data_IF_818855073609
#
_entry.id   IF_818855073609
#
_cell.length_a   1.000
_cell.length_b   1.000
_cell.length_c   1.000
_cell.angle_alpha   90.00
_cell.angle_beta   90.00
_cell.angle_gamma   90.00
#
_symmetry.space_group_name_H-M   'P 1'
#
loop_
_entity.id
_entity.type
_entity.pdbx_description
1 polymer ?
#
# COMPACT_ATOMS: atom_id res chain seq x y z
N UNK A 1 -0.14 29.21 -2.50
CA UNK A 1 -0.21 28.66 -2.65
C UNK A 1 -0.63 27.32 -1.71
N UNK A 2 -1.24 26.75 -1.63
CA UNK A 2 -1.74 25.42 -1.39
C UNK A 2 -0.74 24.35 -1.39
N UNK A 3 -0.65 23.74 0.02
CA UNK A 3 0.13 22.87 -0.63
C UNK A 3 0.29 21.74 -0.55
N UNK A 4 -1.65 21.71 -0.74
CA UNK A 4 -2.16 20.63 -0.70
C UNK A 4 -1.51 19.40 -1.48
N UNK A 5 -0.76 19.97 -2.58
CA UNK A 5 -0.16 18.95 -3.76
C UNK A 5 1.04 18.01 -3.07
N UNK A 6 1.68 18.62 -1.99
CA UNK A 6 2.92 17.71 -1.75
C UNK A 6 2.15 16.65 -0.62
N UNK A 7 1.21 16.59 -0.13
CA UNK A 7 0.88 15.51 0.16
C UNK A 7 0.51 14.65 -0.60
N UNK A 8 -0.06 14.95 -1.30
CA UNK A 8 -1.13 14.13 -2.00
C UNK A 8 0.04 13.04 -3.08
N UNK A 9 1.08 13.59 -3.42
CA UNK A 9 1.78 12.59 -3.80
C UNK A 9 2.71 11.50 -3.46
N UNK A 10 2.30 11.27 -1.89
CA UNK A 10 2.76 10.24 -1.33
C UNK A 10 1.55 9.22 -1.34
N UNK A 11 2.09 7.82 -1.07
CA UNK A 11 0.76 6.28 -0.59
C UNK A 11 1.77 5.70 -0.07
N UNK A 12 1.27 5.03 1.36
CA UNK A 12 1.71 3.88 1.60
C UNK A 12 1.10 2.52 1.24
N UNK A 13 1.88 1.90 0.34
CA UNK A 13 1.82 0.55 0.08
C UNK A 13 1.86 -0.71 1.13
N UNK A 14 0.25 -1.33 1.35
CA UNK A 14 0.13 -2.21 2.60
C UNK A 14 0.78 -3.81 1.72
N UNK A 15 0.87 -4.85 2.68
CA UNK A 15 1.40 -6.25 2.02
C UNK A 15 0.29 -6.94 1.02
N UNK A 16 -0.87 -6.57 1.26
CA UNK A 16 -1.92 -7.52 0.10
C UNK A 16 -2.02 -6.48 -1.37
N UNK A 17 -1.50 -5.19 -1.06
CA UNK A 17 -1.48 -4.21 -2.20
C UNK A 17 -0.65 -4.94 -3.26
N UNK A 18 0.95 -5.14 -2.74
CA UNK A 18 2.19 -5.33 -3.02
C UNK A 18 1.81 -6.54 -4.05
N UNK A 19 1.10 -7.57 -3.07
CA UNK A 19 0.54 -8.55 -3.70
C UNK A 19 0.04 -8.78 -5.36
N UNK A 20 -0.77 -7.54 -5.25
CA UNK A 20 -1.42 -7.37 -6.14
C UNK A 20 -1.03 -7.86 -7.27
N UNK A 21 -0.05 -7.19 -7.92
CA UNK A 21 0.97 -7.08 -8.98
C UNK A 21 0.87 -8.63 -9.50
N UNK A 22 1.03 -9.92 -8.87
CA UNK A 22 1.21 -10.87 -9.18
C UNK A 22 0.18 -11.74 -9.25
N UNK A 23 -0.94 -11.30 -8.44
CA UNK A 23 -2.24 -11.94 -8.55
C UNK A 23 -3.10 -11.52 -9.11
N UNK A 24 -2.85 -10.58 -9.80
CA UNK A 24 -4.06 -9.91 -10.72
C UNK A 24 -3.16 -9.20 -12.13
N UNK A 25 -1.92 -9.25 -11.83
CA UNK A 25 -1.37 -8.90 -13.37
C UNK A 25 -1.28 -7.96 -13.85
N UNK A 26 -0.99 -7.12 -12.42
CA UNK A 26 -1.64 -5.18 -12.54
C UNK A 26 -0.23 -4.70 -12.63
N UNK A 27 0.09 -3.84 -13.20
CA UNK A 27 1.43 -2.55 -13.22
C UNK A 27 1.12 -1.68 -12.04
N UNK A 28 1.09 -1.90 -11.28
CA UNK A 28 0.71 -1.06 -9.78
C UNK A 28 1.13 -0.07 -9.45
N UNK A 29 3.18 0.19 -10.16
CA UNK A 29 3.60 1.52 -10.32
C UNK A 29 3.00 2.45 -11.39
N UNK A 30 3.05 1.77 -12.83
CA UNK A 30 2.17 2.57 -13.55
C UNK A 30 0.90 3.24 -13.06
N UNK A 31 -0.15 2.26 -12.19
CA UNK A 31 -1.54 3.08 -12.12
C UNK A 31 -1.19 4.14 -10.85
N UNK A 32 -0.53 3.40 -10.15
CA UNK A 32 0.06 4.55 -9.28
C UNK A 32 0.38 6.28 -9.62
N UNK A 33 1.07 6.17 -10.38
CA UNK A 33 1.76 7.02 -11.21
C UNK A 33 0.73 7.90 -12.18
N UNK A 34 -0.52 6.90 -12.55
CA UNK A 34 -1.48 7.30 -13.05
C UNK A 34 -2.81 8.48 -12.36
N UNK A 35 -2.68 7.80 -11.02
CA UNK A 35 -3.61 8.64 -9.63
C UNK A 35 -2.55 9.57 -9.44
N UNK A 36 -1.16 10.10 -10.03
CA UNK A 36 -0.61 11.12 -9.46
C UNK A 36 0.22 10.91 -8.11
N UNK A 37 0.69 9.88 -7.73
CA UNK A 37 0.84 8.72 -6.42
C UNK A 37 2.77 8.92 -7.24
N UNK A 38 3.52 9.56 -6.66
CA UNK A 38 4.85 9.38 -6.95
C UNK A 38 6.18 9.22 -6.06
N UNK A 39 5.41 8.99 -4.90
CA UNK A 39 6.05 8.34 -3.70
C UNK A 39 6.02 7.83 -3.09
N UNK A 40 6.32 6.43 -3.37
CA UNK A 40 6.26 5.25 -2.36
C UNK A 40 6.84 4.72 -1.40
N UNK A 41 5.43 4.55 -0.17
CA UNK A 41 6.26 4.44 0.45
C UNK A 41 5.86 2.66 1.38
N UNK A 42 6.84 2.06 1.91
CA UNK A 42 6.36 0.70 2.76
C UNK A 42 6.78 0.52 4.05
N UNK A 43 6.53 0.67 5.01
CA UNK A 43 6.65 0.14 6.71
C UNK A 43 7.32 -0.87 6.70
N UNK A 44 8.51 -0.98 6.97
CA UNK A 44 9.23 -2.17 7.56
C UNK A 44 8.15 -3.35 8.10
N UNK A 45 7.44 -3.03 8.47
CA UNK A 45 6.69 -4.25 8.88
C UNK A 45 5.66 -5.36 7.99
N UNK A 46 5.65 -4.69 6.94
CA UNK A 46 4.73 -4.62 5.45
C UNK A 46 6.38 -5.62 4.85
N UNK A 47 7.27 -5.13 4.94
CA UNK A 47 8.18 -6.28 4.09
C UNK A 47 8.74 -7.02 5.39
N UNK A 48 8.52 -7.36 6.34
CA UNK A 48 8.66 -8.54 7.56
C UNK A 48 7.56 -9.18 7.07
N UNK A 49 6.09 -8.93 6.92
CA UNK A 49 5.59 -9.78 6.44
C UNK A 49 5.44 -10.78 5.05
N UNK A 50 6.14 -9.87 3.82
CA UNK A 50 6.24 -10.14 2.61
C UNK A 50 7.31 -11.20 2.79
N UNK A 51 8.34 -10.83 3.66
CA UNK A 51 9.26 -11.68 3.74
C UNK A 51 9.19 -13.51 4.40
N UNK A 52 8.00 -13.06 5.62
CA UNK A 52 7.56 -14.80 6.38
C UNK A 52 6.74 -15.31 5.14
N UNK A 53 5.81 -14.28 4.51
CA UNK A 53 4.95 -15.10 3.06
C UNK A 53 5.86 -16.18 2.79
N UNK A 54 6.53 -15.26 1.84
CA UNK A 54 8.07 -15.12 0.72
C UNK A 54 8.77 -16.60 1.02
N UNK A 55 8.89 -16.96 2.30
CA UNK A 55 9.75 -18.20 3.39
C UNK A 55 8.82 -19.29 3.61
N UNK A 56 7.65 -18.58 3.34
CA UNK A 56 6.44 -19.76 4.01
C UNK A 56 6.83 -20.99 3.61
N UNK A 57 6.15 -22.03 3.85
CA UNK A 57 6.49 -23.43 3.47
C UNK A 57 4.64 -24.05 2.45
N UNK A 58 3.74 -22.86 2.93
CA UNK A 58 2.64 -23.40 2.69
C UNK A 58 1.90 -23.50 1.13
N UNK A 59 1.61 -22.17 0.25
CA UNK A 59 1.35 -22.44 -0.74
C UNK A 59 1.86 -21.57 -1.70
N UNK A 60 2.16 -22.03 -2.97
CA UNK A 60 3.49 -22.26 -4.17
C UNK A 60 2.60 -20.76 -4.33
N UNK A 61 1.72 -20.24 -4.50
CA UNK A 61 0.72 -19.61 -4.80
C UNK A 61 1.00 -18.10 -4.33
N UNK A 62 1.08 -18.13 -2.89
CA UNK A 62 1.35 -16.50 -2.20
C UNK A 62 2.61 -16.72 -1.89
N UNK A 63 3.40 -17.67 -1.70
CA UNK A 63 4.87 -17.29 -1.86
C UNK A 63 5.23 -16.69 -2.51
N UNK A 64 4.79 -17.05 -4.18
CA UNK A 64 4.96 -16.59 -5.88
C UNK A 64 4.78 -14.66 -5.64
N UNK A 65 3.89 -14.58 -5.17
CA UNK A 65 3.35 -13.72 -5.17
C UNK A 65 3.78 -12.56 -4.17
N UNK A 66 4.31 -13.25 -2.68
CA UNK A 66 5.20 -12.60 -1.93
C UNK A 66 7.00 -12.44 -2.44
N UNK A 67 6.96 -13.43 -3.30
CA UNK A 67 8.37 -12.59 -3.70
C UNK A 67 8.66 -11.74 -4.82
N UNK A 68 7.88 -11.29 -5.70
CA UNK A 68 7.38 -10.51 -6.59
C UNK A 68 7.52 -9.52 -5.69
N UNK A 69 6.52 -9.15 -4.65
CA UNK A 69 5.95 -8.32 -4.06
C UNK A 69 7.22 -7.50 -3.34
N UNK A 70 8.35 -8.54 -2.54
CA UNK A 70 9.52 -8.18 -2.08
C UNK A 70 9.83 -7.48 -2.78
N UNK A 71 10.65 -7.94 -4.33
CA UNK A 71 11.17 -7.49 -5.63
C UNK A 71 10.44 -6.14 -5.69
N UNK A 72 9.65 -5.64 -5.97
CA UNK A 72 9.28 -4.48 -6.05
C UNK A 72 9.12 -3.39 -5.04
N UNK A 73 9.38 -4.02 -3.73
CA UNK A 73 8.89 -2.96 -2.61
C UNK A 73 10.43 -2.81 -2.37
N UNK A 74 11.75 -3.24 -3.27
CA UNK A 74 13.02 -2.81 -3.48
C UNK A 74 12.38 -1.09 -4.19
N UNK A 75 11.87 -1.15 -4.91
CA UNK A 75 11.22 0.32 -5.96
C UNK A 75 11.12 1.34 -4.58
N UNK A 76 10.64 0.52 -3.25
CA UNK A 76 10.27 2.04 -2.41
C UNK A 76 10.98 2.66 -1.72
N UNK A 77 10.28 3.46 -0.84
CA UNK A 77 10.87 3.60 0.55
C UNK A 77 10.47 3.17 1.20
N UNK A 78 11.68 2.40 2.05
CA UNK A 78 11.20 1.73 3.12
C UNK A 78 11.28 2.12 4.33
N UNK A 79 9.79 2.17 5.13
CA UNK A 79 10.22 3.38 6.49
C UNK A 79 10.21 2.40 7.86
N UNK A 80 10.86 2.72 8.74
CA UNK A 80 11.29 2.26 9.77
C UNK A 80 10.25 2.97 10.49
N UNK A 81 9.23 2.19 11.97
CA UNK A 81 8.17 2.95 12.88
C UNK A 81 8.57 1.78 13.72
N UNK A 82 7.87 2.40 14.63
CA UNK A 82 7.97 2.17 16.11
C UNK A 82 7.31 0.21 16.06
N UNK A 83 7.52 -0.49 16.87
CA UNK A 83 7.37 -2.24 16.98
C UNK A 83 5.91 -2.12 17.15
N UNK A 84 5.21 -2.09 16.07
CA UNK A 84 3.65 -2.32 16.46
C UNK A 84 3.41 -3.23 14.91
N UNK A 85 2.08 -3.43 14.70
CA UNK A 85 1.41 -4.82 13.72
C UNK A 85 1.64 -3.42 12.59
N UNK A 86 1.70 -4.08 11.18
CA UNK A 86 1.80 -3.78 10.12
C UNK A 86 0.43 -2.56 9.66
N UNK A 87 -1.23 -2.94 10.10
CA UNK A 87 -2.15 -1.50 10.17
C UNK A 87 -1.62 -0.79 10.49
N UNK A 88 -1.67 -1.23 12.19
CA UNK A 88 -1.11 0.25 12.33
C UNK A 88 0.20 1.30 12.31
N UNK A 89 1.05 0.84 11.52
CA UNK A 89 1.90 1.35 11.28
C UNK A 89 1.60 2.06 10.00
N UNK A 90 1.21 1.72 9.19
CA UNK A 90 0.08 2.01 8.50
C UNK A 90 -0.39 3.58 8.26
N UNK A 91 -1.54 3.08 9.56
CA UNK A 91 -2.48 4.28 10.01
C UNK A 91 -1.93 5.27 10.84
N UNK A 92 -0.73 5.35 11.25
CA UNK A 92 0.14 6.16 12.02
C UNK A 92 0.84 7.26 10.65
N UNK A 93 1.21 6.41 9.87
CA UNK A 93 2.27 7.25 9.17
C UNK A 93 1.66 7.67 8.05
N UNK A 94 0.18 7.03 7.41
CA UNK A 94 -0.60 8.17 7.04
C UNK A 94 -1.15 9.39 7.42
N UNK A 95 -1.39 9.55 8.85
CA UNK A 95 -1.91 10.53 9.75
C UNK A 95 -1.04 11.62 9.55
N UNK A 96 0.47 11.01 10.03
CA UNK A 96 1.61 11.74 9.98
C UNK A 96 1.94 12.46 8.73
N UNK A 97 2.02 11.83 7.68
CA UNK A 97 2.34 12.54 6.49
C UNK A 97 1.33 12.81 5.69
N UNK A 98 0.00 12.67 6.10
CA UNK A 98 -1.01 12.89 4.93
C UNK A 98 -0.93 12.35 3.75
N UNK A 99 -0.37 10.83 3.93
CA UNK A 99 -0.29 10.43 2.55
C UNK A 99 -1.41 9.43 2.15
N UNK A 100 -1.88 8.83 0.92
CA UNK A 100 -2.77 7.85 0.95
C UNK A 100 -2.58 6.70 1.40
N UNK A 101 -3.31 5.52 1.12
CA UNK A 101 -3.02 4.50 1.50
C UNK A 101 -3.25 3.20 0.39
N UNK A 102 -2.64 2.82 0.14
CA UNK A 102 -2.81 1.20 -1.29
C UNK A 102 -3.38 0.12 -0.45
N UNK A 103 -4.14 -0.37 0.06
CA UNK A 103 -4.53 -1.37 0.36
C UNK A 103 -6.14 -1.93 -0.38
N UNK A 104 -6.27 -3.43 -0.11
CA UNK A 104 -7.46 -4.29 -0.24
C UNK A 104 -8.19 -4.88 0.94
N UNK A 105 -7.64 -4.75 1.94
CA UNK A 105 -8.10 -5.01 2.97
C UNK A 105 -9.63 -4.25 3.55
N UNK A 106 -10.70 -4.15 3.86
CA UNK A 106 -11.63 -4.15 3.59
C UNK A 106 -11.49 -3.43 5.14
N UNK A 107 -11.54 -3.87 6.02
CA UNK A 107 -11.78 -3.05 7.75
C UNK A 107 -10.47 -2.13 7.42
N UNK A 108 -9.25 -2.48 6.86
CA UNK A 108 -7.99 -1.16 6.91
C UNK A 108 -9.02 -0.10 6.13
N UNK A 109 -9.48 -0.55 4.59
CA UNK A 109 -9.65 0.60 3.98
C UNK A 109 -11.12 1.51 5.14
N UNK A 110 -12.37 0.85 5.91
CA UNK A 110 -12.74 1.41 5.96
C UNK A 110 -12.36 2.42 7.39
N UNK A 111 -11.44 1.87 7.93
CA UNK A 111 -10.96 2.42 9.35
C UNK A 111 -10.13 3.92 8.64
N UNK A 112 -9.48 3.64 7.54
CA UNK A 112 -8.89 5.03 7.13
C UNK A 112 -10.10 5.65 6.68
N UNK A 113 -10.64 5.88 6.06
CA UNK A 113 -11.86 6.59 5.06
C UNK A 113 -12.30 7.24 6.22
N UNK A 114 -12.86 6.62 7.47
CA UNK A 114 -13.34 6.90 8.31
C UNK A 114 -12.46 8.26 9.05
N UNK A 115 -11.13 8.45 8.59
CA UNK A 115 -10.56 9.43 9.28
C UNK A 115 -9.87 10.30 8.37
N UNK A 116 -10.69 10.17 7.27
CA UNK A 116 -10.23 11.08 5.96
C UNK A 116 -9.11 10.93 4.96
N UNK A 117 -8.63 9.32 5.70
CA UNK A 117 -7.70 9.34 4.71
C UNK A 117 -8.15 8.73 3.14
N UNK A 118 -7.20 9.06 2.04
CA UNK A 118 -7.46 8.79 0.45
C UNK A 118 -7.12 7.44 0.51
N UNK A 119 -7.89 6.50 -0.11
CA UNK A 119 -7.10 4.86 -0.07
C UNK A 119 -7.56 4.80 -1.23
N UNK A 120 -6.34 3.76 -1.83
CA UNK A 120 -6.22 3.44 -3.33
C UNK A 120 -6.36 2.20 -3.08
N UNK A 121 -7.44 1.48 -4.37
CA UNK A 121 -7.69 -0.18 -3.97
C UNK A 121 -7.91 -0.66 -5.64
N UNK A 122 -7.79 -1.56 -5.72
CA UNK A 122 -8.34 -2.88 -6.93
C UNK A 122 -9.14 -2.38 -7.49
N UNK A 123 -9.73 -2.11 -8.61
CA UNK A 123 -11.02 -2.55 -8.84
C UNK A 123 -11.02 -3.30 -9.83
N UNK A 124 -12.26 -4.35 -9.55
CA UNK A 124 -12.24 -5.12 -10.92
C UNK A 124 -11.01 -5.88 -11.17
N UNK A 125 -10.38 -5.96 -10.47
CA UNK A 125 -8.94 -6.77 -10.70
C UNK A 125 -7.93 -5.96 -12.01
N UNK A 126 -8.45 -5.01 -12.21
CA UNK A 126 -8.11 -4.46 -13.40
C UNK A 126 -6.89 -3.46 -13.01
N UNK A 127 -7.34 -2.86 -12.37
CA UNK A 127 -6.58 -1.30 -12.40
C UNK A 127 -7.46 -0.49 -10.76
N UNK A 128 -6.15 0.33 -10.28
CA UNK A 128 -6.39 1.17 -8.80
C UNK A 128 -7.40 2.47 -9.46
N UNK A 129 -8.16 2.92 -8.18
CA UNK A 129 -8.84 3.49 -7.90
C UNK A 129 -8.74 4.65 -6.61
N UNK A 130 -8.81 5.62 -6.55
CA UNK A 130 -8.51 6.30 -5.27
C UNK A 130 -10.40 6.59 -4.87
N UNK A 131 -10.22 6.13 -3.49
CA UNK A 131 -11.37 6.78 -2.69
C UNK A 131 -11.02 7.77 -2.13
N UNK A 132 -11.74 9.02 -1.92
CA UNK A 132 -11.48 9.99 -1.22
C UNK A 132 -13.01 10.43 -0.71
N UNK A 133 -12.97 11.18 1.07
CA UNK A 133 -13.61 11.61 1.10
C UNK A 133 -13.81 13.03 1.03
N UNK A 134 -15.44 13.31 0.76
CA UNK A 134 -15.59 14.26 -0.04
C UNK A 134 -16.46 15.26 0.91
N UNK A 135 -16.59 16.65 1.30
CA UNK A 135 -16.96 17.04 2.35
C UNK A 135 -18.39 18.27 1.94
#
# INVERSE_FOLDING_TARGET
>A
MQQIDADSVKVIIDTNALMTAEQFGVDIFGELLRLGYVEWLVPAQVKGELRSLADGADKGRDKTAARVALGLAERCTIVGIDNCPADRAIEELAEKDGAAVFTNDKALKKRLFSKGITVIYLRQGRYLEAMKKEY
#
